data_IF_254367079697
#
_entry.id   IF_254367079697
#
_cell.length_a   1.000
_cell.length_b   1.000
_cell.length_c   1.000
_cell.angle_alpha   90.00
_cell.angle_beta   90.00
_cell.angle_gamma   90.00
#
_symmetry.space_group_name_H-M   'P 1'
#
loop_
_entity.id
_entity.type
_entity.pdbx_description
1 polymer ?
#
# COMPACT_ATOMS: atom_id res chain seq x y z
N UNK A 1 5.61 -0.67 23.06
CA UNK A 1 5.84 -1.56 21.55
C UNK A 1 6.71 -2.00 22.07
N UNK A 2 6.24 -4.08 21.77
CA UNK A 2 7.13 -5.28 22.73
C UNK A 2 7.68 -5.50 21.03
N UNK A 3 7.83 -5.30 20.12
CA UNK A 3 8.40 -5.37 18.69
C UNK A 3 9.17 -4.32 18.43
N UNK A 4 10.37 -4.61 18.01
CA UNK A 4 10.97 -3.92 16.94
C UNK A 4 10.39 -3.40 15.70
N UNK A 5 10.87 -2.60 14.75
CA UNK A 5 10.35 -1.55 13.63
C UNK A 5 10.89 -2.89 12.19
N UNK A 6 12.05 -3.07 12.39
CA UNK A 6 12.76 -3.98 11.39
C UNK A 6 12.12 -5.25 11.23
N UNK A 7 11.90 -6.18 12.52
CA UNK A 7 10.98 -7.54 12.04
C UNK A 7 9.57 -7.30 11.70
N UNK A 8 9.01 -6.20 12.07
CA UNK A 8 7.43 -5.92 11.87
C UNK A 8 7.47 -5.87 10.18
N UNK A 9 8.76 -4.98 9.62
CA UNK A 9 8.86 -4.37 7.90
C UNK A 9 9.09 -5.48 7.57
N UNK A 10 9.87 -6.24 7.66
CA UNK A 10 10.60 -7.71 6.87
C UNK A 10 9.34 -8.74 6.89
N UNK A 11 8.29 -9.13 7.47
CA UNK A 11 6.94 -10.06 7.70
C UNK A 11 6.20 -8.94 7.09
N UNK A 12 6.20 -8.30 7.12
CA UNK A 12 5.02 -7.12 6.32
C UNK A 12 5.21 -7.12 5.07
N UNK A 13 6.83 -7.15 4.43
CA UNK A 13 7.17 -7.25 3.03
C UNK A 13 6.87 -9.16 2.58
N UNK A 14 7.21 -10.13 3.39
CA UNK A 14 6.88 -11.30 2.93
C UNK A 14 5.74 -11.96 2.77
N UNK A 15 5.04 -11.17 3.95
CA UNK A 15 3.13 -11.81 3.86
C UNK A 15 2.89 -11.28 2.60
N UNK A 16 3.14 -9.85 1.97
CA UNK A 16 2.39 -9.05 0.63
C UNK A 16 3.39 -10.06 -0.54
N UNK A 17 4.52 -10.19 -0.27
CA UNK A 17 5.23 -11.09 -1.46
C UNK A 17 4.40 -12.23 -1.89
N UNK A 18 4.18 -12.73 -0.69
CA UNK A 18 3.89 -14.25 -0.66
C UNK A 18 2.20 -14.39 -1.39
N UNK A 19 1.68 -13.45 -0.85
CA UNK A 19 0.16 -13.78 -0.96
C UNK A 19 -0.35 -13.11 -2.30
N UNK A 20 0.74 -12.02 -2.89
CA UNK A 20 0.65 -11.61 -4.13
C UNK A 20 0.52 -12.86 -5.34
N UNK A 21 1.54 -13.23 -4.71
CA UNK A 21 1.87 -14.42 -5.89
C UNK A 21 0.57 -15.71 -5.64
N UNK A 22 0.21 -16.02 -4.55
CA UNK A 22 -0.49 -16.68 -4.24
C UNK A 22 -1.94 -16.20 -5.05
N UNK A 23 -2.21 -14.98 -5.03
CA UNK A 23 -3.40 -14.46 -5.56
C UNK A 23 -3.74 -14.77 -6.91
N UNK A 24 -2.19 -14.26 -7.61
CA UNK A 24 -2.38 -14.37 -9.00
C UNK A 24 -2.05 -15.74 -9.55
N UNK A 25 -1.57 -17.12 -8.91
CA UNK A 25 -2.45 -18.20 -8.89
C UNK A 25 -3.58 -18.66 -9.00
N UNK A 26 -4.38 -17.96 -7.56
CA UNK A 26 -5.78 -18.23 -7.48
C UNK A 26 -7.05 -17.69 -9.07
N UNK A 27 -6.46 -16.58 -9.46
CA UNK A 27 -6.77 -15.71 -10.71
C UNK A 27 -6.49 -16.85 -11.94
N UNK A 28 -5.47 -17.21 -12.03
CA UNK A 28 -5.38 -18.38 -13.02
C UNK A 28 -5.78 -19.64 -13.18
N UNK A 29 -5.93 -20.46 -11.67
CA UNK A 29 -6.28 -21.27 -12.09
C UNK A 29 -8.12 -21.11 -11.68
N UNK A 30 -8.52 -20.64 -11.29
CA UNK A 30 -10.15 -20.67 -11.00
C UNK A 30 -10.75 -19.19 -11.84
N UNK A 31 -10.08 -18.61 -12.36
CA UNK A 31 -10.60 -17.22 -13.45
C UNK A 31 -11.52 -17.32 -14.77
N UNK A 32 -11.93 -16.50 -15.32
CA UNK A 32 -13.29 -16.59 -15.61
C UNK A 32 -12.31 -17.60 -17.09
N UNK A 33 -10.89 -17.88 -17.27
CA UNK A 33 -10.37 -19.00 -18.84
C UNK A 33 -11.16 -20.28 -18.04
N UNK A 34 -10.41 -20.85 -16.51
CA UNK A 34 -10.83 -22.02 -16.13
C UNK A 34 -11.71 -21.53 -14.56
N UNK A 35 -13.52 -21.80 -15.22
CA UNK A 35 -14.29 -22.03 -13.70
C UNK A 35 -13.76 -22.95 -13.41
N UNK A 36 -13.97 -22.89 -11.68
CA UNK A 36 -13.92 -24.27 -11.37
C UNK A 36 -15.22 -24.39 -10.67
N UNK A 37 -15.94 -25.79 -11.00
CA UNK A 37 -17.36 -25.99 -10.40
C UNK A 37 -17.76 -25.36 -9.25
N UNK A 38 -16.89 -25.14 -8.47
CA UNK A 38 -17.42 -24.92 -6.87
C UNK A 38 -17.53 -23.54 -7.20
N UNK A 39 -18.02 -22.60 -7.34
CA UNK A 39 -18.26 -20.64 -7.63
C UNK A 39 -17.90 -20.36 -6.37
N UNK A 40 -18.20 -21.24 -5.03
CA UNK A 40 -17.51 -20.12 -3.49
C UNK A 40 -15.87 -20.81 -3.40
N UNK A 41 -15.17 -21.69 -4.04
CA UNK A 41 -14.17 -22.33 -3.86
C UNK A 41 -13.27 -20.59 -4.32
N UNK A 42 -13.57 -20.46 -5.17
CA UNK A 42 -12.55 -19.46 -6.51
C UNK A 42 -12.92 -17.61 -5.22
N UNK A 43 -13.74 -17.81 -5.04
CA UNK A 43 -14.69 -16.02 -4.58
C UNK A 43 -13.79 -16.14 -2.73
N UNK A 44 -14.13 -17.63 -2.17
CA UNK A 44 -13.45 -17.63 -0.42
C UNK A 44 -12.00 -17.71 -1.10
N UNK A 45 -11.19 -18.13 -1.99
CA UNK A 45 -9.56 -17.90 -1.52
C UNK A 45 -9.23 -16.83 -1.89
N UNK A 46 -9.56 -16.38 -3.00
CA UNK A 46 -9.54 -14.98 -3.36
C UNK A 46 -9.47 -13.89 -1.96
N UNK A 47 -10.69 -14.07 -1.20
CA UNK A 47 -11.14 -13.41 0.06
C UNK A 47 -9.88 -12.90 0.61
N UNK A 48 -9.57 -14.76 0.72
CA UNK A 48 -8.38 -15.12 1.96
C UNK A 48 -7.44 -14.21 1.59
N UNK A 49 -6.59 -14.49 0.30
CA UNK A 49 -5.23 -13.88 -0.28
C UNK A 49 -5.82 -12.51 -0.50
N UNK A 50 -6.52 -11.66 -0.31
CA UNK A 50 -6.79 -10.20 -0.48
C UNK A 50 -6.58 -9.60 1.07
N UNK A 51 -7.38 -10.59 1.97
CA UNK A 51 -7.47 -9.93 4.19
C UNK A 51 -5.93 -10.69 4.26
N UNK A 52 -5.19 -11.33 3.42
CA UNK A 52 -3.36 -11.14 4.30
C UNK A 52 -2.62 -10.26 3.48
N UNK A 53 -2.97 -10.26 2.45
CA UNK A 53 -2.41 -8.93 1.65
C UNK A 53 -2.29 -7.33 2.20
N UNK A 54 -3.87 -6.99 2.80
CA UNK A 54 -4.25 -6.13 3.71
C UNK A 54 -3.79 -6.03 5.16
N UNK A 55 -3.39 -7.29 5.61
CA UNK A 55 -2.99 -7.48 6.71
C UNK A 55 -1.48 -7.32 6.38
N UNK A 56 -0.82 -7.60 5.72
CA UNK A 56 0.90 -7.42 5.19
C UNK A 56 1.10 -5.83 5.38
N UNK A 57 0.37 -5.54 3.99
CA UNK A 57 0.16 -3.42 3.85
C UNK A 57 0.28 -3.23 5.20
N UNK A 58 -0.96 -3.41 6.34
CA UNK A 58 -0.79 -3.00 7.07
C UNK A 58 0.04 -2.51 8.20
N UNK A 59 0.56 -4.10 8.43
CA UNK A 59 1.99 -4.29 9.15
C UNK A 59 2.96 -3.23 8.92
N UNK A 60 3.74 -3.76 7.55
CA UNK A 60 4.59 -2.80 6.24
C UNK A 60 4.31 -1.00 6.95
N UNK A 61 3.41 -0.83 6.24
CA UNK A 61 3.00 0.65 6.34
C UNK A 61 3.23 1.34 7.86
N UNK A 62 2.36 0.72 8.48
CA UNK A 62 2.41 1.44 10.30
C UNK A 62 4.15 1.15 10.88
N UNK A 63 4.67 0.55 10.49
CA UNK A 63 6.22 0.64 10.43
C UNK A 63 7.22 1.22 9.80
N UNK A 64 6.75 1.38 8.70
CA UNK A 64 7.43 2.53 7.37
C UNK A 64 6.82 4.12 8.37
N UNK A 65 5.21 4.21 8.41
CA UNK A 65 5.50 5.54 9.21
C UNK A 65 5.70 5.59 10.34
N UNK A 66 5.69 4.76 11.34
CA UNK A 66 6.35 4.75 12.57
C UNK A 66 8.38 5.11 12.90
N UNK A 67 8.49 4.55 11.89
CA UNK A 67 10.28 4.81 11.14
C UNK A 67 10.33 6.59 10.51
N UNK A 68 9.58 6.52 10.37
CA UNK A 68 9.42 8.21 9.20
C UNK A 68 8.99 9.45 10.48
N UNK A 69 8.02 9.25 11.28
CA UNK A 69 7.54 9.97 12.25
C UNK A 69 9.01 9.71 13.45
N UNK A 70 9.76 9.14 13.28
CA UNK A 70 11.39 9.30 14.40
C UNK A 70 12.56 10.36 13.84
N UNK A 71 11.96 10.08 12.33
CA UNK A 71 12.77 10.94 11.19
C UNK A 71 12.28 12.98 11.38
N UNK A 72 13.02 13.25 10.65
CA UNK A 72 12.60 14.83 10.27
C UNK A 72 11.34 14.80 9.49
N UNK A 73 10.76 15.90 9.53
CA UNK A 73 8.79 15.64 8.72
C UNK A 73 9.41 15.39 7.07
N UNK A 74 10.58 15.83 6.44
CA UNK A 74 10.97 15.27 5.33
C UNK A 74 10.77 14.02 5.04
N UNK A 75 11.36 13.24 5.98
CA UNK A 75 10.85 12.11 6.05
C UNK A 75 9.81 11.04 5.21
N UNK A 76 9.14 11.59 6.11
CA UNK A 76 7.63 10.98 6.19
C UNK A 76 6.76 11.69 5.13
N UNK A 77 7.13 13.35 4.17
CA UNK A 77 6.73 13.77 3.10
C UNK A 77 7.16 12.69 2.15
N UNK A 78 8.48 12.18 2.42
CA UNK A 78 9.00 11.30 1.05
C UNK A 78 8.37 10.12 0.96
N UNK A 79 7.96 9.46 2.08
CA UNK A 79 7.41 7.53 2.74
C UNK A 79 5.76 8.00 1.51
N UNK A 80 5.20 9.22 2.27
CA UNK A 80 3.74 9.46 1.04
C UNK A 80 3.83 10.01 0.02
N UNK A 81 4.79 10.25 -0.10
CA UNK A 81 4.78 10.84 -2.16
C UNK A 81 5.45 9.44 -2.35
N UNK A 82 6.07 8.83 -2.13
CA UNK A 82 6.48 7.50 -2.90
C UNK A 82 5.34 6.24 -3.02
N UNK A 83 4.76 6.67 -2.03
CA UNK A 83 3.14 5.68 -2.51
C UNK A 83 2.52 6.21 -3.05
N UNK A 84 2.09 7.35 -3.37
CA UNK A 84 1.43 8.28 -4.10
C UNK A 84 1.85 8.02 -5.69
N UNK A 85 3.36 8.12 -6.18
CA UNK A 85 4.27 7.63 -7.08
C UNK A 85 4.07 6.45 -7.43
N UNK A 86 4.22 5.49 -6.71
CA UNK A 86 3.93 4.05 -7.07
C UNK A 86 2.81 3.14 -7.10
N UNK A 87 1.57 4.46 -6.65
CA UNK A 87 0.09 4.00 -7.17
C UNK A 87 -0.29 4.50 -8.76
N UNK A 88 0.72 5.85 -9.31
CA UNK A 88 0.72 6.62 -10.36
C UNK A 88 1.30 5.29 -11.53
N UNK A 89 2.30 4.34 -10.87
CA UNK A 89 3.05 3.92 -12.26
C UNK A 89 2.26 2.66 -12.58
N UNK A 90 1.01 2.08 -11.92
CA UNK A 90 0.51 0.85 -11.97
C UNK A 90 -0.32 0.58 -13.47
N UNK A 91 -1.22 1.76 -13.48
CA UNK A 91 -2.32 1.83 -14.46
C UNK A 91 -1.66 1.69 -15.86
N UNK A 92 -0.43 2.40 -16.27
CA UNK A 92 0.47 2.76 -17.41
C UNK A 92 1.01 1.70 -17.70
N UNK A 93 1.67 0.65 -16.91
CA UNK A 93 2.52 -0.94 -16.62
C UNK A 93 1.23 -1.59 -17.48
N UNK A 94 0.03 -1.87 -16.77
CA UNK A 94 -1.01 -2.27 -17.11
C UNK A 94 -1.11 -2.15 -18.78
N UNK A 95 -1.83 -1.00 -19.15
CA UNK A 95 -2.41 -0.53 -20.10
C UNK A 95 -1.08 -1.36 -21.41
N UNK A 96 0.25 -1.03 -20.95
CA UNK A 96 1.35 -1.64 -21.48
C UNK A 96 1.40 -3.14 -22.19
N UNK A 97 1.22 -3.70 -21.00
CA UNK A 97 1.14 -5.18 -20.41
C UNK A 97 -0.30 -5.34 -21.67
N UNK A 98 -1.43 -4.63 -21.65
CA UNK A 98 -2.62 -5.09 -22.44
C UNK A 98 -2.03 -4.97 -24.10
N UNK A 99 -1.71 -4.02 -24.56
CA UNK A 99 -0.66 -3.44 -25.62
C UNK A 99 -0.08 -4.84 -26.37
N UNK A 100 0.77 -5.50 -25.60
CA UNK A 100 1.58 -6.23 -25.70
C UNK A 100 1.36 -7.98 -26.19
N UNK A 101 -0.16 -8.06 -25.13
CA UNK A 101 -0.96 -9.64 -25.12
C UNK A 101 -1.78 -9.42 -26.46
N UNK A 102 -2.62 -8.39 -26.58
CA UNK A 102 -3.59 -8.21 -27.67
C UNK A 102 -2.26 -8.54 -28.90
N UNK A 103 -1.26 -7.62 -29.07
CA UNK A 103 -0.61 -8.10 -30.52
C UNK A 103 0.02 -9.40 -30.54
N UNK A 104 -0.08 -10.01 -29.45
CA UNK A 104 0.46 -11.73 -29.26
C UNK A 104 -0.58 -12.52 -29.48
N UNK A 105 -1.70 -12.27 -29.29
CA UNK A 105 -3.10 -12.65 -29.66
C UNK A 105 -3.46 -13.50 -28.44
N UNK A 106 -3.02 -13.35 -27.13
CA UNK A 106 -2.77 -14.51 -25.97
C UNK A 106 -3.91 -14.91 -25.27
N UNK A 107 -4.71 -16.05 -25.65
CA UNK A 107 -5.93 -16.56 -25.09
C UNK A 107 -5.95 -16.55 -23.29
N UNK A 108 -6.69 -15.68 -22.96
CA UNK A 108 -6.79 -15.35 -21.03
C UNK A 108 -5.70 -14.19 -20.94
N UNK A 109 -5.90 -13.28 -21.66
CA UNK A 109 -5.11 -12.19 -21.47
C UNK A 109 -5.20 -11.64 -19.65
N UNK A 110 -6.28 -11.39 -19.08
CA UNK A 110 -6.61 -10.62 -18.14
C UNK A 110 -5.84 -11.37 -16.81
N UNK A 111 -5.89 -12.88 -17.04
CA UNK A 111 -5.50 -13.22 -15.68
C UNK A 111 -3.64 -13.59 -16.01
N UNK A 112 -3.49 -13.63 -17.29
CA UNK A 112 -1.86 -13.45 -17.50
C UNK A 112 -1.15 -11.89 -17.14
N UNK A 113 -1.59 -10.75 -17.65
CA UNK A 113 -1.68 -9.45 -17.01
C UNK A 113 -1.77 -9.50 -15.43
N UNK A 114 -2.59 -10.09 -14.90
CA UNK A 114 -2.56 -10.08 -12.97
C UNK A 114 -1.36 -10.87 -12.99
N UNK A 115 -0.65 -11.71 -13.26
CA UNK A 115 0.11 -12.98 -13.03
C UNK A 115 1.53 -12.06 -13.19
N UNK A 116 1.67 -11.07 -14.58
CA UNK A 116 3.00 -11.14 -14.67
C UNK A 116 3.18 -9.79 -13.45
N UNK A 117 2.13 -8.61 -13.67
CA UNK A 117 1.95 -7.80 -12.59
C UNK A 117 2.33 -7.47 -11.44
N UNK A 118 1.67 -8.85 -10.90
CA UNK A 118 1.78 -9.31 -9.24
C UNK A 118 2.94 -10.17 -9.32
N UNK A 119 3.02 -10.75 -10.28
CA UNK A 119 4.95 -11.36 -10.12
C UNK A 119 6.09 -10.30 -9.65
N UNK A 120 5.96 -9.09 -10.93
CA UNK A 120 6.86 -8.34 -10.74
C UNK A 120 6.94 -7.20 -9.62
N UNK A 121 5.68 -6.70 -9.30
CA UNK A 121 5.50 -6.17 -7.46
C UNK A 121 5.54 -6.95 -6.54
N UNK A 122 5.76 -8.79 -6.60
CA UNK A 122 6.18 -9.14 -5.06
C UNK A 122 7.78 -9.54 -5.23
N UNK A 123 8.09 -9.82 -6.70
CA UNK A 123 9.66 -9.49 -6.55
C UNK A 123 10.68 -8.29 -6.19
N UNK A 124 9.73 -6.81 -6.43
CA UNK A 124 10.06 -5.36 -5.77
C UNK A 124 10.12 -5.50 -4.38
N UNK A 125 8.79 -6.03 -4.15
CA UNK A 125 8.68 -6.31 -2.59
C UNK A 125 9.93 -6.55 -1.63
N UNK A 126 10.35 -8.09 -2.16
CA UNK A 126 11.06 -9.08 -1.62
C UNK A 126 12.43 -7.88 -1.74
N UNK A 127 13.13 -7.36 -2.99
CA UNK A 127 13.99 -6.23 -3.09
C UNK A 127 13.81 -5.03 -1.97
N UNK A 128 12.68 -4.78 -1.18
CA UNK A 128 12.83 -4.17 -0.57
C UNK A 128 13.46 -3.88 1.02
N UNK A 129 13.14 -5.32 1.09
CA UNK A 129 13.88 -6.21 2.49
C UNK A 129 15.47 -6.05 2.61
N UNK A 130 16.31 -6.54 1.58
CA UNK A 130 18.06 -6.31 1.97
C UNK A 130 18.37 -4.92 1.28
N UNK A 131 17.27 -4.02 0.53
CA UNK A 131 17.52 -2.10 0.50
C UNK A 131 17.04 -1.85 2.08
N UNK A 132 16.24 -2.16 3.20
CA UNK A 132 16.09 -1.82 4.36
C UNK A 132 17.27 -2.09 5.24
N UNK A 133 17.59 -3.70 5.21
CA UNK A 133 18.95 -4.20 6.05
C UNK A 133 19.65 -3.89 5.40
N UNK A 134 20.33 -3.75 4.60
CA UNK A 134 21.89 -3.29 4.03
C UNK A 134 22.13 -1.57 3.59
N UNK A 135 21.13 -1.33 3.28
CA UNK A 135 21.02 0.51 3.22
C UNK A 135 20.76 1.17 4.31
N UNK A 136 19.47 1.27 4.45
CA UNK A 136 18.87 2.28 5.10
C UNK A 136 18.93 1.82 6.54
N UNK A 137 19.26 0.84 7.26
CA UNK A 137 19.68 0.66 8.50
C UNK A 137 20.43 0.54 9.00
N UNK A 138 21.63 1.07 7.80
CA UNK A 138 23.52 0.88 7.73
C UNK A 138 23.78 2.78 7.86
N UNK A 139 22.73 3.58 7.43
CA UNK A 139 22.37 5.22 6.97
C UNK A 139 23.02 5.92 8.34
N UNK A 140 23.77 6.14 8.79
CA UNK A 140 24.30 6.86 9.91
C UNK A 140 23.18 7.71 10.67
N UNK A 141 22.28 8.79 9.82
CA UNK A 141 21.33 9.21 10.81
C UNK A 141 19.74 8.45 11.25
N UNK A 142 19.63 6.93 10.64
CA UNK A 142 18.94 5.83 10.28
C UNK A 142 19.38 4.80 11.90
N UNK A 143 21.02 4.89 12.19
CA UNK A 143 21.56 4.25 12.89
C UNK A 143 21.03 4.71 14.63
N UNK A 144 20.92 6.31 14.47
CA UNK A 144 20.65 7.03 15.79
C UNK A 144 19.22 7.29 15.70
N UNK A 145 18.31 6.71 15.02
CA UNK A 145 17.29 6.36 14.92
C UNK A 145 16.86 5.15 15.81
N UNK A 146 16.94 4.18 15.25
CA UNK A 146 17.33 2.69 15.64
C UNK A 146 17.96 2.84 17.01
N UNK A 147 18.73 3.05 17.24
CA UNK A 147 19.25 2.93 18.62
C UNK A 147 18.64 4.36 20.01
N UNK A 148 17.63 5.30 19.27
CA UNK A 148 16.22 5.97 19.94
C UNK A 148 15.51 5.14 20.32
N UNK A 149 15.10 4.16 19.12
CA UNK A 149 14.07 2.84 19.59
C UNK A 149 14.31 1.81 20.44
N UNK A 150 15.48 1.44 20.40
CA UNK A 150 16.07 0.43 21.02
C UNK A 150 16.59 1.16 22.69
N UNK A 151 16.43 2.52 22.88
CA UNK A 151 16.59 3.18 24.31
C UNK A 151 14.97 2.92 24.73
N UNK A 152 13.87 3.14 23.75
CA UNK A 152 12.88 3.40 24.01
C UNK A 152 12.46 2.14 25.01
N UNK A 153 12.29 0.86 24.13
CA UNK A 153 12.24 -0.63 24.55
C UNK A 153 12.51 -0.96 25.44
N UNK A 154 14.05 -0.41 26.03
CA UNK A 154 14.94 -0.29 27.73
C UNK A 154 14.42 0.07 28.48
N UNK A 155 14.13 1.61 28.01
CA UNK A 155 13.42 2.31 28.94
C UNK A 155 12.14 2.10 29.35
N UNK A 156 11.29 2.08 27.88
CA UNK A 156 9.46 1.60 28.70
C UNK A 156 9.49 0.82 29.66
N UNK A 157 10.71 -1.02 29.75
CA UNK A 157 10.52 -1.35 30.55
C UNK A 157 10.88 -1.58 32.07
N UNK A 158 11.94 -0.17 32.40
CA UNK A 158 12.07 0.39 33.54
C UNK A 158 11.62 1.55 34.30
N UNK A 159 10.81 2.73 33.22
CA UNK A 159 10.68 4.24 33.41
C UNK A 159 9.51 4.11 32.62
N UNK A 160 8.19 4.43 33.45
CA UNK A 160 6.72 4.98 32.94
C UNK A 160 7.47 6.17 31.95
N UNK A 161 7.47 6.40 30.43
CA UNK A 161 7.95 7.32 29.11
C UNK A 161 6.85 8.11 29.45
N UNK A 162 5.48 8.29 29.67
CA UNK A 162 4.63 8.86 29.57
C UNK A 162 4.29 9.91 31.19
N UNK A 163 4.22 10.95 31.69
CA UNK A 163 3.46 11.25 32.44
C UNK A 163 1.91 11.34 32.79
N UNK A 164 1.51 11.09 31.36
CA UNK A 164 0.24 10.93 31.16
C UNK A 164 -0.47 9.71 30.79
N UNK A 165 -1.74 8.92 31.67
CA UNK A 165 -1.89 7.54 30.63
C UNK A 165 -2.42 7.89 29.29
N UNK A 166 -1.43 6.31 28.87
CA UNK A 166 -1.80 6.17 27.40
C UNK A 166 -3.51 6.43 27.03
N UNK A 167 -4.44 5.95 27.80
CA UNK A 167 -5.80 5.91 27.24
C UNK A 167 -6.17 7.76 27.14
N UNK A 168 -5.76 8.79 27.52
CA UNK A 168 -5.93 10.03 27.39
C UNK A 168 -4.96 10.30 26.16
N UNK A 169 -3.88 10.15 25.64
CA UNK A 169 -3.44 10.16 24.63
C UNK A 169 -3.79 9.79 23.16
N UNK A 170 -4.70 8.30 23.57
CA UNK A 170 -5.38 7.69 22.36
C UNK A 170 -6.36 8.69 22.41
N UNK A 171 -7.30 9.06 23.60
CA UNK A 171 -8.43 9.56 23.55
C UNK A 171 -8.42 11.17 22.63
N UNK A 172 -7.37 11.84 22.64
CA UNK A 172 -6.87 13.49 21.79
C UNK A 172 -6.13 12.53 20.20
N UNK A 173 -5.73 12.02 20.18
CA UNK A 173 -5.41 11.48 19.03
C UNK A 173 -6.92 11.00 18.43
N UNK A 174 -7.67 9.87 18.86
CA UNK A 174 -8.67 9.47 18.41
C UNK A 174 -9.59 10.29 17.49
N UNK A 175 -9.80 11.68 17.55
CA UNK A 175 -10.58 12.30 16.52
C UNK A 175 -10.11 11.78 15.60
N UNK A 176 -8.56 12.75 15.11
CA UNK A 176 -7.96 12.46 14.25
C UNK A 176 -8.10 11.41 12.89
N UNK A 177 -7.68 10.70 14.40
CA UNK A 177 -7.92 9.09 13.49
C UNK A 177 -9.09 8.93 13.29
N UNK A 178 -10.05 9.05 13.84
CA UNK A 178 -11.51 8.93 13.20
C UNK A 178 -11.83 9.12 12.04
N UNK A 179 -11.73 10.43 12.02
CA UNK A 179 -11.64 11.60 10.82
C UNK A 179 -10.85 10.84 9.58
N UNK A 180 -9.49 10.77 9.75
CA UNK A 180 -8.64 10.40 8.80
C UNK A 180 -9.07 9.11 8.08
N UNK A 181 -9.38 8.10 8.96
CA UNK A 181 -10.11 6.63 8.81
C UNK A 181 -11.48 6.88 8.19
N UNK A 182 -12.08 7.84 8.65
CA UNK A 182 -13.77 8.02 7.91
C UNK A 182 -13.48 8.51 6.48
N UNK A 183 -12.32 9.65 6.18
CA UNK A 183 -11.81 10.03 5.11
C UNK A 183 -11.48 8.80 4.13
N UNK A 184 -10.45 8.16 4.47
CA UNK A 184 -10.04 6.70 3.58
C UNK A 184 -10.73 6.14 3.44
N UNK A 185 -12.30 5.61 4.29
CA UNK A 185 -13.05 4.79 4.07
C UNK A 185 -13.94 5.37 2.64
N UNK A 186 -14.26 6.18 3.09
CA UNK A 186 -15.42 6.76 1.92
C UNK A 186 -14.55 6.95 0.78
N UNK A 187 -13.07 7.18 0.67
CA UNK A 187 -12.32 7.28 -0.59
C UNK A 187 -12.47 5.99 -0.89
N UNK A 188 -11.75 5.33 -0.33
CA UNK A 188 -11.27 3.83 -1.12
C UNK A 188 -12.57 3.06 -0.74
N UNK A 189 -14.05 2.80 -0.56
CA UNK A 189 -15.00 2.35 -0.33
C UNK A 189 -16.33 2.41 -1.31
N UNK A 190 -16.50 4.20 -1.26
CA UNK A 190 -17.19 4.98 -1.59
C UNK A 190 -17.19 5.24 -3.32
N UNK A 191 -15.85 5.36 -3.26
CA UNK A 191 -15.60 6.19 -4.63
C UNK A 191 -15.06 5.07 -5.69
N UNK A 192 -14.29 3.75 -5.63
CA UNK A 192 -14.25 3.26 -6.72
C UNK A 192 -15.79 2.08 -7.15
N UNK A 193 -16.25 2.11 -5.82
CA UNK A 193 -17.80 1.35 -5.68
C UNK A 193 -18.76 2.34 -6.43
N UNK A 194 -18.88 3.78 -6.24
CA UNK A 194 -19.38 4.61 -7.16
C UNK A 194 -19.58 4.59 -8.89
N UNK A 195 -17.65 4.94 -8.79
CA UNK A 195 -17.36 5.34 -10.05
C UNK A 195 -17.38 3.54 -11.04
N UNK A 196 -17.69 2.51 -10.47
CA UNK A 196 -18.33 1.34 -11.12
C UNK A 196 -19.39 1.35 -11.67
N UNK A 197 -20.20 2.58 -10.98
CA UNK A 197 -21.81 2.58 -11.96
C UNK A 197 -21.32 3.85 -12.71
N UNK A 198 -20.75 4.58 -13.36
CA UNK A 198 -20.61 5.34 -14.27
C UNK A 198 -19.87 4.69 -15.60
N UNK A 199 -21.30 5.42 -16.09
CA UNK A 199 -20.88 4.94 -17.67
C UNK A 199 -21.01 5.69 -18.52
N UNK A 200 -19.55 5.50 -19.49
CA UNK A 200 -19.40 6.53 -20.63
C UNK A 200 -19.95 6.84 -21.66
N UNK A 201 -20.63 7.76 -22.00
CA UNK A 201 -21.72 7.97 -23.29
C UNK A 201 -21.15 7.36 -24.72
N UNK A 202 -19.91 7.36 -24.55
CA UNK A 202 -19.26 6.53 -25.67
C UNK A 202 -19.54 5.33 -25.18
N UNK A 203 -19.76 4.19 -26.17
CA UNK A 203 -19.86 2.42 -26.25
C UNK A 203 -18.46 2.32 -26.00
N UNK A 204 -17.46 2.64 -26.83
CA UNK A 204 -16.38 1.92 -27.23
C UNK A 204 -15.50 2.42 -26.28
N UNK A 205 -15.56 3.39 -25.06
CA UNK A 205 -14.35 3.09 -24.33
C UNK A 205 -14.22 2.98 -23.18
N UNK A 206 -14.24 1.56 -22.97
CA UNK A 206 -13.94 0.42 -21.78
C UNK A 206 -12.68 0.47 -21.05
N UNK A 207 -12.23 1.81 -21.06
CA UNK A 207 -11.28 2.45 -20.00
C UNK A 207 -11.87 3.32 -19.11
N UNK A 208 -12.80 4.34 -19.49
CA UNK A 208 -13.53 5.09 -18.90
C UNK A 208 -13.20 5.15 -17.51
N UNK A 209 -13.67 3.72 -16.45
CA UNK A 209 -13.61 3.37 -15.18
C UNK A 209 -11.79 3.74 -15.05
N UNK A 210 -11.07 2.97 -15.15
CA UNK A 210 -9.71 3.08 -14.56
C UNK A 210 -9.43 4.60 -15.41
N UNK A 211 -9.79 5.17 -16.18
CA UNK A 211 -8.70 6.33 -16.16
C UNK A 211 -9.83 7.57 -15.10
N UNK A 212 -11.12 7.43 -14.86
CA UNK A 212 -11.39 8.31 -13.88
C UNK A 212 -10.60 7.93 -12.24
N UNK A 213 -10.39 6.43 -12.22
CA UNK A 213 -9.34 6.32 -10.96
C UNK A 213 -8.46 6.71 -11.01
N UNK A 214 -7.47 6.38 -12.28
CA UNK A 214 -6.40 7.17 -12.32
C UNK A 214 -6.46 8.88 -12.28
N UNK A 215 -7.39 9.53 -12.98
CA UNK A 215 -7.36 11.17 -12.47
C UNK A 215 -7.10 11.04 -11.19
N UNK A 216 -8.12 10.39 -10.12
CA UNK A 216 -8.30 10.54 -8.68
C UNK A 216 -6.78 10.50 -8.12
N UNK A 217 -5.57 9.35 -8.44
CA UNK A 217 -4.73 9.20 -8.27
C UNK A 217 -3.74 9.75 -8.58
N UNK A 218 -3.56 10.89 -9.62
CA UNK A 218 -2.95 11.72 -9.75
C UNK A 218 -3.10 13.25 -9.53
N UNK A 219 -4.45 13.58 -8.78
CA UNK A 219 -4.39 14.06 -7.70
C UNK A 219 -4.41 14.01 -6.44
N UNK A 220 -4.72 13.04 -6.06
CA UNK A 220 -3.78 12.68 -4.47
C UNK A 220 -2.60 12.87 -4.30
N UNK A 221 -1.62 12.20 -5.82
CA UNK A 221 -0.16 12.06 -5.21
C UNK A 221 0.26 13.78 -5.42
N UNK A 222 -0.61 14.93 -5.50
CA UNK A 222 0.13 16.32 -6.34
C UNK A 222 -0.37 16.88 -4.74
N UNK A 223 -1.70 16.09 -3.85
CA UNK A 223 -2.08 16.80 -2.74
C UNK A 223 -0.80 16.34 -2.01
N UNK A 224 -0.57 15.16 -1.84
CA UNK A 224 1.01 14.51 -0.78
C UNK A 224 1.74 15.49 -1.30
N UNK A 225 2.47 15.66 -2.34
CA UNK A 225 3.08 16.73 -2.37
C UNK A 225 2.99 18.16 -2.31
N UNK A 226 1.85 18.68 -1.85
CA UNK A 226 1.52 19.94 -1.50
C UNK A 226 2.20 20.36 -0.44
N UNK A 227 2.33 20.01 0.67
CA UNK A 227 3.43 20.36 1.99
C UNK A 227 4.36 20.82 1.82
N UNK A 228 4.95 19.73 0.57
CA UNK A 228 6.76 20.27 0.14
C UNK A 228 6.45 21.39 -0.56
N UNK A 229 5.79 21.90 -1.46
CA UNK A 229 5.20 23.11 -1.86
C UNK A 229 5.82 24.65 -1.60
N UNK A 230 5.74 24.70 -0.04
CA UNK A 230 5.81 25.66 0.47
C UNK A 230 4.72 27.52 0.06
N UNK A 231 3.65 26.71 -0.04
CA UNK A 231 2.55 27.83 -0.39
C UNK A 231 2.36 28.39 0.86
N UNK A 232 3.10 29.75 0.87
CA UNK A 232 3.03 30.37 1.50
C UNK A 232 1.30 31.26 1.35
N UNK A 233 0.65 31.04 2.67
CA UNK A 233 -0.59 31.02 2.77
C UNK A 233 -0.66 32.39 2.96
N UNK A 234 -0.98 33.53 2.54
CA UNK A 234 -1.05 34.86 3.09
C UNK A 234 -1.93 34.82 4.45
N UNK A 235 -1.57 35.45 5.69
CA UNK A 235 -1.90 35.40 6.92
C UNK A 235 -3.14 36.13 7.21
#
# INVERSE_FOLDING_TARGET
NKFSFAPRFDWGCAILAIFNILLAVVAMTIGDGNPCPDEGLGFGLALVCVFLLGFGHALMESSSFGLAALCPQSCMIADMTGEGVAGLVGWPINMLLQVIFDAGNVRRQPEWQCLVFFCVTSVITVFVIPMYRCITSKHPYMREVLKIEEKRKTASLKTRQTRRPVVYIVKDILPMALCAWGTMGVTFVVFPAQVSYWKSEDPSNTDFVAHVIYTFQVVDTIGRFAPSLKFDMPE
#
